data_IF_732442143631
#
_entry.id   IF_732442143631
#
_cell.length_a   1.000
_cell.length_b   1.000
_cell.length_c   1.000
_cell.angle_alpha   90.00
_cell.angle_beta   90.00
_cell.angle_gamma   90.00
#
_symmetry.space_group_name_H-M   'P 1'
#
loop_
_entity.id
_entity.type
_entity.pdbx_description
1 polymer ?
#
# COMPACT_ATOMS: atom_id res chain seq x y z
N UNK A 1 55.65 80.25 -34.54
CA UNK A 1 55.19 79.47 -33.07
C UNK A 1 54.67 78.23 -33.37
N UNK A 2 55.62 77.24 -33.20
CA UNK A 2 55.27 75.58 -33.79
C UNK A 2 54.77 74.92 -32.35
N UNK A 3 53.87 74.56 -32.42
CA UNK A 3 52.76 73.84 -31.35
C UNK A 3 53.33 72.38 -31.22
N UNK A 4 54.22 71.20 -30.50
CA UNK A 4 53.95 70.05 -30.59
C UNK A 4 52.84 69.30 -30.43
N UNK A 5 51.91 68.52 -30.99
CA UNK A 5 51.25 67.79 -30.18
C UNK A 5 52.02 66.15 -29.78
N UNK A 6 51.77 65.88 -29.22
CA UNK A 6 52.42 64.50 -28.36
C UNK A 6 51.45 63.79 -28.10
N UNK A 7 51.45 62.62 -29.06
CA UNK A 7 50.35 61.10 -29.30
C UNK A 7 51.53 60.84 -28.19
N UNK A 8 49.30 60.27 -27.50
CA UNK A 8 49.59 59.22 -26.14
C UNK A 8 49.21 57.93 -26.62
N UNK A 9 50.33 56.80 -26.76
CA UNK A 9 49.97 55.58 -27.51
C UNK A 9 49.31 54.82 -25.77
N UNK A 10 47.83 54.44 -25.99
CA UNK A 10 47.37 53.54 -24.82
C UNK A 10 47.43 52.28 -25.32
N UNK A 11 48.11 51.68 -24.78
CA UNK A 11 48.29 50.01 -24.80
C UNK A 11 46.93 49.32 -23.58
N UNK A 12 46.13 48.35 -24.68
CA UNK A 12 45.10 48.11 -24.16
C UNK A 12 45.36 47.02 -24.23
N UNK A 13 45.58 46.14 -22.70
CA UNK A 13 46.13 44.78 -22.22
C UNK A 13 44.75 44.19 -22.00
N UNK A 14 44.28 43.21 -22.93
CA UNK A 14 43.76 42.30 -22.76
C UNK A 14 43.71 41.45 -21.99
N UNK A 15 43.11 41.30 -20.22
CA UNK A 15 42.94 40.25 -19.49
C UNK A 15 42.27 39.06 -19.91
N UNK A 16 42.64 37.74 -21.01
CA UNK A 16 41.85 36.56 -20.93
C UNK A 16 41.15 36.44 -19.54
N UNK A 17 40.47 36.54 -18.96
CA UNK A 17 39.58 36.12 -18.27
C UNK A 17 39.36 34.23 -18.54
N UNK A 18 40.15 33.62 -18.09
CA UNK A 18 39.79 31.84 -18.28
C UNK A 18 38.51 31.36 -16.76
N UNK A 19 36.81 31.63 -17.62
CA UNK A 19 36.10 30.66 -16.75
C UNK A 19 36.80 29.39 -15.81
N UNK A 20 36.62 29.45 -14.70
CA UNK A 20 36.88 27.49 -14.69
C UNK A 20 35.76 26.96 -15.05
N UNK A 21 35.56 26.28 -15.56
CA UNK A 21 34.70 25.35 -15.91
C UNK A 21 33.91 24.89 -14.93
N UNK A 22 32.68 24.87 -14.33
CA UNK A 22 31.55 24.18 -13.45
C UNK A 22 31.51 23.40 -14.19
N UNK A 23 31.81 22.13 -13.98
CA UNK A 23 31.82 20.12 -13.99
C UNK A 23 30.46 20.49 -13.11
N UNK A 24 29.39 20.23 -13.46
CA UNK A 24 28.53 20.23 -13.12
C UNK A 24 28.69 18.31 -12.51
N UNK A 25 28.95 18.34 -10.89
CA UNK A 25 28.59 17.04 -10.50
C UNK A 25 27.10 16.59 -10.70
N UNK A 26 27.30 15.67 -11.36
CA UNK A 26 26.14 14.35 -11.73
C UNK A 26 25.63 13.47 -10.31
N UNK A 27 25.30 14.28 -9.58
CA UNK A 27 24.97 13.24 -7.97
C UNK A 27 24.12 12.20 -8.72
N UNK A 28 24.76 11.12 -8.82
CA UNK A 28 23.88 9.73 -9.20
C UNK A 28 22.69 9.56 -8.86
N UNK A 29 22.02 9.18 -10.01
CA UNK A 29 20.48 9.23 -9.78
C UNK A 29 20.25 8.30 -8.70
N UNK A 30 18.77 8.54 -7.54
CA UNK A 30 18.72 8.15 -6.47
C UNK A 30 18.16 6.61 -7.28
N UNK A 31 18.80 5.81 -6.30
CA UNK A 31 17.99 4.38 -6.49
C UNK A 31 17.10 4.01 -6.01
N UNK A 32 15.87 4.63 -6.09
CA UNK A 32 14.98 4.65 -5.57
C UNK A 32 13.52 4.71 -6.18
N UNK A 33 12.77 4.10 -5.54
CA UNK A 33 11.24 3.87 -6.53
C UNK A 33 10.04 3.97 -4.79
N UNK A 34 8.81 4.87 -5.28
CA UNK A 34 8.52 5.09 -4.76
C UNK A 34 6.82 4.27 -4.86
N UNK A 35 6.20 3.52 -3.61
CA UNK A 35 5.40 2.58 -4.19
C UNK A 35 4.13 2.77 -3.45
N UNK A 36 2.63 3.03 -3.91
CA UNK A 36 1.54 2.97 -3.02
C UNK A 36 1.04 1.67 -2.81
N UNK A 37 0.43 1.74 -1.74
CA UNK A 37 0.02 0.17 -1.47
C UNK A 37 -1.17 0.28 -0.06
N UNK A 38 -1.92 -0.63 -0.34
CA UNK A 38 -3.33 -0.96 0.31
C UNK A 38 -2.48 -1.19 1.90
N UNK A 39 -3.30 -0.94 3.00
CA UNK A 39 -2.65 -0.49 4.23
C UNK A 39 -2.48 -1.88 4.86
N UNK A 40 -3.80 -3.10 4.48
CA UNK A 40 -3.52 -4.28 5.19
C UNK A 40 -1.64 -5.07 4.35
N UNK A 41 -1.26 -4.14 4.17
CA UNK A 41 0.06 -4.94 3.13
C UNK A 41 1.19 -3.86 4.28
N UNK A 42 0.88 -3.32 5.37
CA UNK A 42 2.21 -2.92 6.15
C UNK A 42 2.75 -3.05 6.42
N UNK A 43 2.49 -4.41 7.48
CA UNK A 43 3.62 -4.91 8.38
C UNK A 43 4.57 -5.86 6.87
N UNK A 44 4.10 -6.46 6.17
CA UNK A 44 4.71 -7.21 5.02
C UNK A 44 5.24 -6.75 4.34
N UNK A 45 5.06 -5.57 3.47
CA UNK A 45 5.62 -4.93 2.83
C UNK A 45 6.91 -4.49 3.03
N UNK A 46 6.68 -3.45 4.68
CA UNK A 46 7.75 -2.87 4.84
C UNK A 46 8.95 -3.93 4.64
N UNK A 47 8.58 -5.28 5.75
CA UNK A 47 9.49 -6.75 5.42
C UNK A 47 10.16 -7.05 4.37
N UNK A 48 9.62 -6.81 3.16
CA UNK A 48 9.57 -6.93 1.82
C UNK A 48 11.10 -5.80 1.73
N UNK A 49 10.14 -4.57 1.50
CA UNK A 49 11.12 -3.86 0.88
C UNK A 49 12.33 -3.27 1.60
N UNK A 50 12.77 -3.51 3.02
CA UNK A 50 13.56 -3.50 4.26
C UNK A 50 14.65 -4.97 3.38
N UNK A 51 14.21 -6.13 2.78
CA UNK A 51 14.67 -6.95 1.99
C UNK A 51 15.42 -6.90 1.05
N UNK A 52 14.60 -6.76 0.35
CA UNK A 52 14.66 -5.52 -1.16
C UNK A 52 16.08 -4.69 -1.10
N UNK A 53 15.62 -3.60 -0.39
CA UNK A 53 17.07 -2.85 -0.22
C UNK A 53 18.28 -2.96 0.06
N UNK A 54 18.37 -4.30 1.23
CA UNK A 54 19.23 -4.98 1.29
C UNK A 54 20.35 -5.45 0.57
N UNK A 55 19.59 -6.21 -0.68
CA UNK A 55 20.24 -6.78 -1.42
C UNK A 55 20.26 -6.54 -2.79
N UNK A 56 19.61 -5.09 -3.30
CA UNK A 56 19.86 -4.34 -4.24
C UNK A 56 20.24 -3.35 -4.43
N UNK A 57 20.25 -2.79 -2.93
CA UNK A 57 20.78 -0.88 -2.84
C UNK A 57 19.58 -0.15 -3.61
N UNK A 58 18.83 -0.41 -3.78
CA UNK A 58 17.29 0.25 -4.18
C UNK A 58 16.14 0.07 -2.89
N UNK A 59 16.06 1.66 -2.83
CA UNK A 59 15.38 2.14 -1.86
C UNK A 59 13.91 2.00 -1.92
N UNK A 60 13.31 1.63 -1.12
CA UNK A 60 11.98 1.59 -1.85
C UNK A 60 10.75 2.37 -0.59
N UNK A 61 10.05 3.69 -1.11
CA UNK A 61 9.37 4.30 -0.14
C UNK A 61 7.85 3.69 -0.24
N UNK A 62 7.63 3.67 0.72
CA UNK A 62 6.08 3.16 1.27
C UNK A 62 5.07 4.24 1.06
N UNK A 63 3.84 4.18 0.58
CA UNK A 63 2.80 4.89 1.00
C UNK A 63 2.16 4.53 1.17
N UNK A 64 1.37 4.31 2.13
CA UNK A 64 0.24 3.52 2.81
C UNK A 64 -1.20 4.13 2.39
N UNK A 65 -2.37 3.64 2.15
CA UNK A 65 -3.54 4.36 2.07
C UNK A 65 -4.71 2.92 1.81
N UNK A 66 -6.19 3.94 1.66
CA UNK A 66 -7.17 2.93 1.07
C UNK A 66 -6.96 2.75 -0.40
N UNK A 67 -6.97 1.07 -1.20
CA UNK A 67 -6.94 1.16 -2.42
C UNK A 67 -7.66 2.36 -3.64
N UNK A 68 -8.68 2.49 -3.18
CA UNK A 68 -10.05 3.08 -4.06
C UNK A 68 -8.85 4.94 -3.59
N UNK A 69 -8.77 5.53 -2.95
CA UNK A 69 -8.27 6.47 -2.30
C UNK A 69 -6.55 6.53 -3.28
N UNK A 70 -5.54 5.70 -3.22
CA UNK A 70 -4.32 5.77 -4.11
C UNK A 70 -4.72 5.47 -5.39
N UNK A 71 -5.62 4.87 -5.60
CA UNK A 71 -5.96 5.16 -7.35
C UNK A 71 -6.20 6.27 -7.70
N UNK A 72 -6.92 7.04 -6.88
CA UNK A 72 -7.78 8.63 -7.51
C UNK A 72 -6.31 9.20 -7.30
N UNK A 73 -5.74 8.98 -6.53
CA UNK A 73 -4.44 9.96 -6.72
C UNK A 73 -3.31 9.81 -7.52
N UNK A 74 -3.52 8.35 -7.74
CA UNK A 74 -2.51 7.89 -9.54
C UNK A 74 -3.55 8.69 -10.51
N UNK A 75 -4.57 8.66 -10.54
CA UNK A 75 -5.05 9.31 -11.63
C UNK A 75 -5.23 10.90 -11.51
N UNK A 76 -5.16 11.54 -10.61
CA UNK A 76 -4.13 12.90 -10.33
C UNK A 76 -2.85 13.53 -9.95
N UNK A 77 -2.24 11.85 -10.52
CA UNK A 77 -1.18 13.22 -10.87
C UNK A 77 0.17 12.23 -9.79
N UNK A 78 -0.20 11.82 -8.71
CA UNK A 78 0.84 11.25 -7.93
C UNK A 78 1.67 10.57 -8.29
N UNK A 79 2.65 10.55 -7.97
CA UNK A 79 4.75 10.37 -8.84
C UNK A 79 4.56 8.83 -7.82
N UNK A 80 4.05 7.75 -8.30
CA UNK A 80 4.29 6.62 -7.95
C UNK A 80 4.59 5.86 -8.98
N UNK A 81 5.41 4.66 -8.57
CA UNK A 81 6.14 3.91 -9.77
C UNK A 81 5.54 2.32 -10.21
N UNK A 82 4.93 1.82 -8.52
CA UNK A 82 4.30 0.91 -8.48
C UNK A 82 2.83 1.13 -7.25
N UNK A 83 1.74 0.71 -7.83
CA UNK A 83 0.51 0.22 -6.98
C UNK A 83 0.64 -1.09 -6.40
N UNK A 84 -0.02 -1.31 -4.86
CA UNK A 84 -0.66 -2.13 -4.70
C UNK A 84 -1.86 -2.15 -4.08
N UNK A 85 -2.39 -3.06 -4.58
CA UNK A 85 -4.04 -2.43 -4.06
C UNK A 85 -4.47 -4.26 -3.45
N UNK A 86 -5.57 -3.69 -2.30
CA UNK A 86 -6.27 -5.01 -1.89
C UNK A 86 -7.43 -5.75 -2.75
N UNK A 87 -7.72 -5.76 -3.81
CA UNK A 87 -8.40 -6.02 -5.28
C UNK A 87 -7.74 -5.65 -6.18
N UNK A 88 -8.24 -6.79 -7.60
CA UNK A 88 -7.67 -6.49 -8.68
C UNK A 88 -8.90 -5.48 -9.76
N UNK A 89 -9.41 -4.81 -9.22
CA UNK A 89 -10.15 -3.97 -9.83
C UNK A 89 -9.66 -2.60 -9.97
N UNK A 90 -9.07 -2.17 -9.08
CA UNK A 90 -8.38 -1.39 -9.45
C UNK A 90 -7.49 -1.19 -9.73
N UNK A 91 -6.06 -1.92 -10.42
CA UNK A 91 -5.09 -2.00 -11.06
C UNK A 91 -6.22 -2.08 -12.33
N UNK A 92 -6.72 -2.79 -12.58
CA UNK A 92 -7.46 -3.08 -14.08
C UNK A 92 -8.18 -1.27 -14.51
N UNK A 93 -8.86 -0.87 -13.29
CA UNK A 93 -9.29 0.50 -13.95
C UNK A 93 -7.66 1.46 -14.34
N UNK A 94 -6.49 1.07 -13.51
CA UNK A 94 -5.90 2.04 -13.49
C UNK A 94 -5.17 1.46 -15.50
N UNK A 95 -5.05 0.64 -15.60
CA UNK A 95 -4.58 -0.03 -17.11
C UNK A 95 -5.75 0.80 -18.00
N UNK A 96 -7.12 0.45 -18.06
CA UNK A 96 -8.18 0.99 -18.98
C UNK A 96 -8.14 2.21 -19.23
N UNK A 97 -7.84 3.27 -18.11
CA UNK A 97 -7.34 4.48 -18.24
C UNK A 97 -5.94 5.07 -18.66
N UNK A 98 -5.25 3.72 -19.10
CA UNK A 98 -3.80 3.94 -19.75
C UNK A 98 -2.76 4.23 -18.93
N UNK A 99 -2.92 4.40 -17.28
CA UNK A 99 -2.38 4.44 -16.29
C UNK A 99 -1.46 4.10 -16.26
N UNK A 100 -1.23 2.71 -16.03
CA UNK A 100 -0.66 1.59 -15.71
C UNK A 100 -0.24 0.47 -16.65
N UNK A 101 0.89 0.01 -16.48
CA UNK A 101 1.04 -0.99 -17.52
C UNK A 101 0.55 -2.36 -17.62
N UNK A 102 -0.46 -2.49 -18.49
CA UNK A 102 -1.49 -3.91 -18.53
C UNK A 102 -0.51 -5.65 -18.35
N UNK A 103 0.74 -5.34 -18.61
CA UNK A 103 2.06 -6.59 -18.74
C UNK A 103 2.89 -6.81 -17.62
N UNK A 104 1.91 -5.59 -16.76
CA UNK A 104 2.84 -5.69 -15.17
C UNK A 104 1.72 -6.09 -14.15
N UNK A 105 0.65 -7.11 -14.48
CA UNK A 105 -0.35 -6.77 -13.85
C UNK A 105 -0.02 -8.06 -13.20
N UNK A 106 -0.43 -8.49 -12.02
CA UNK A 106 -0.31 -9.25 -11.15
C UNK A 106 -0.70 -9.62 -9.60
N UNK A 107 -1.65 -10.63 -9.63
CA UNK A 107 -2.01 -10.93 -8.71
C UNK A 107 -1.09 -11.77 -7.64
N UNK A 108 -0.62 -10.99 -6.86
CA UNK A 108 0.17 -11.24 -5.46
C UNK A 108 0.05 -12.29 -4.18
N UNK A 109 -1.72 -11.70 -3.99
CA UNK A 109 -2.12 -12.54 -2.52
C UNK A 109 -3.72 -12.77 -2.99
N UNK A 110 -3.73 -13.80 -1.86
CA UNK A 110 -5.26 -13.46 -1.46
C UNK A 110 -5.66 -13.00 -0.09
N UNK A 111 -6.02 -11.86 0.34
CA UNK A 111 -6.10 -11.66 1.44
C UNK A 111 -7.38 -12.04 2.50
N UNK A 112 -7.20 -11.75 3.63
CA UNK A 112 -8.45 -12.46 4.80
C UNK A 112 -8.83 -11.67 5.07
N UNK A 113 -10.12 -11.27 6.27
CA UNK A 113 -11.06 -10.78 7.08
C UNK A 113 -11.30 -11.31 8.20
N UNK A 114 -11.70 -10.50 9.01
CA UNK A 114 -11.14 -11.28 10.58
C UNK A 114 -12.23 -10.53 11.35
N UNK A 115 -13.01 -10.74 12.14
CA UNK A 115 -13.27 -9.86 13.33
C UNK A 115 -12.82 -10.12 14.36
N UNK A 116 -12.24 -8.59 15.14
CA UNK A 116 -11.12 -8.67 16.06
C UNK A 116 -11.62 -8.02 17.13
N UNK A 117 -11.16 -8.66 18.43
CA UNK A 117 -11.87 -7.66 20.03
C UNK A 117 -10.41 -7.59 20.55
N UNK A 118 -10.18 -6.55 21.72
CA UNK A 118 -9.25 -6.43 22.35
C UNK A 118 -8.67 -7.62 23.47
N UNK A 119 -7.96 -8.12 23.87
CA UNK A 119 -7.73 -9.04 24.48
C UNK A 119 -8.42 -8.92 26.34
N UNK A 120 -8.38 -7.73 26.37
CA UNK A 120 -9.25 -7.72 27.66
C UNK A 120 -10.92 -7.69 27.48
N UNK A 121 -11.48 -7.66 26.07
CA UNK A 121 -12.79 -7.54 25.75
C UNK A 121 -13.69 -8.75 26.25
N UNK A 122 -14.91 -8.30 27.00
CA UNK A 122 -15.81 -9.76 27.74
C UNK A 122 -16.44 -10.01 26.24
N UNK A 123 -16.07 -10.15 24.84
CA UNK A 123 -17.29 -10.81 23.90
C UNK A 123 -15.87 -11.52 23.62
N UNK A 124 -16.72 -12.80 23.48
CA UNK A 124 -16.41 -14.24 22.93
C UNK A 124 -16.57 -14.24 21.70
N UNK A 125 -15.65 -13.73 20.80
CA UNK A 125 -15.49 -13.59 19.57
C UNK A 125 -14.99 -14.75 18.50
N UNK A 126 -14.31 -15.60 19.31
CA UNK A 126 -13.83 -17.17 19.45
C UNK A 126 -14.99 -17.93 19.18
N UNK A 127 -15.79 -18.38 19.73
CA UNK A 127 -17.00 -18.70 19.84
C UNK A 127 -18.24 -18.45 19.29
N UNK A 128 -18.84 -17.22 19.16
CA UNK A 128 -20.18 -17.03 18.74
C UNK A 128 -19.93 -15.79 17.25
N UNK A 129 -18.80 -15.72 16.93
CA UNK A 129 -18.43 -15.27 15.37
C UNK A 129 -19.20 -13.72 15.31
N UNK A 130 -19.52 -13.87 14.24
CA UNK A 130 -20.09 -12.37 13.73
C UNK A 130 -21.18 -12.21 14.92
N UNK A 131 -22.19 -13.30 15.54
CA UNK A 131 -23.22 -12.76 16.27
C UNK A 131 -23.31 -11.99 17.52
N UNK A 132 -21.67 -12.02 17.58
CA UNK A 132 -21.24 -10.87 19.04
C UNK A 132 -21.66 -9.59 18.43
N UNK A 133 -21.90 -8.96 17.21
CA UNK A 133 -22.54 -7.88 16.87
C UNK A 133 -24.09 -7.75 17.24
N UNK A 134 -24.85 -8.18 17.12
CA UNK A 134 -25.78 -8.34 18.68
C UNK A 134 -25.86 -8.15 19.40
N UNK A 135 -24.68 -8.43 20.70
CA UNK A 135 -24.56 -8.25 21.62
C UNK A 135 -25.17 -6.62 21.95
N UNK A 136 -25.71 -6.80 23.20
CA UNK A 136 -26.55 -5.19 23.82
C UNK A 136 -24.99 -4.22 23.86
N UNK A 137 -23.73 -4.78 24.72
CA UNK A 137 -22.57 -4.12 25.24
C UNK A 137 -22.12 -3.22 23.77
N UNK A 138 -22.13 -3.94 22.61
CA UNK A 138 -21.29 -3.56 21.37
C UNK A 138 -22.50 -1.97 20.96
N UNK A 139 -21.70 -1.64 21.19
CA UNK A 139 -22.87 -0.31 20.40
C UNK A 139 -21.71 0.65 19.05
N UNK A 140 -20.69 0.10 19.30
CA UNK A 140 -19.85 0.79 17.41
C UNK A 140 -18.99 -0.28 17.28
N UNK A 141 -18.93 -0.60 15.49
CA UNK A 141 -18.27 -1.63 15.19
C UNK A 141 -17.67 -1.29 14.04
N UNK A 142 -16.55 -1.11 14.19
CA UNK A 142 -15.80 -0.42 12.83
C UNK A 142 -15.41 -1.04 11.68
N UNK A 143 -15.41 -0.48 10.65
CA UNK A 143 -15.08 -1.34 9.22
C UNK A 143 -14.33 -0.24 8.07
N UNK A 144 -14.03 -0.77 7.34
CA UNK A 144 -12.92 0.47 6.87
C UNK A 144 -14.37 0.61 5.92
N UNK A 145 -14.11 1.86 4.78
CA UNK A 145 -15.00 2.96 4.02
C UNK A 145 -15.40 1.98 3.32
N UNK A 146 -16.07 1.47 2.92
CA UNK A 146 -16.49 0.67 1.66
C UNK A 146 -17.00 1.31 0.29
N UNK A 147 -17.04 2.52 0.34
CA UNK A 147 -16.35 3.28 -0.95
C UNK A 147 -15.54 2.99 -1.37
N UNK A 148 -13.94 2.80 -0.57
CA UNK A 148 -13.12 3.16 -1.57
C UNK A 148 -11.81 2.16 -0.57
N UNK A 149 -12.35 1.18 -0.07
CA UNK A 149 -11.69 0.05 0.62
C UNK A 149 -12.16 -1.14 0.24
N UNK A 150 -11.36 -2.01 -0.05
CA UNK A 150 -11.87 -3.49 -0.30
C UNK A 150 -12.20 -3.99 0.82
N UNK A 151 -11.51 -4.10 1.65
CA UNK A 151 -12.20 -4.60 3.07
C UNK A 151 -13.10 -4.45 3.30
N UNK A 152 -13.76 -2.78 3.72
CA UNK A 152 -14.89 -2.39 3.60
C UNK A 152 -15.67 -3.18 3.23
N UNK A 153 -16.03 -3.07 1.75
CA UNK A 153 -16.55 -3.71 0.63
C UNK A 153 -16.97 -4.99 1.45
N UNK A 154 -15.21 -6.22 1.68
CA UNK A 154 -15.63 -7.27 2.54
C UNK A 154 -16.55 -7.36 3.85
N UNK A 155 -16.68 -6.53 4.43
CA UNK A 155 -17.01 -6.67 5.83
C UNK A 155 -18.53 -6.35 5.40
N UNK A 156 -18.95 -5.44 4.83
CA UNK A 156 -20.51 -4.84 4.59
C UNK A 156 -21.08 -6.66 3.88
N UNK A 157 -20.29 -7.40 2.55
CA UNK A 157 -21.01 -8.30 2.34
C UNK A 157 -20.79 -9.65 3.30
N UNK A 158 -19.87 -9.43 4.34
CA UNK A 158 -20.08 -10.34 5.31
C UNK A 158 -21.03 -10.78 6.19
N UNK A 159 -21.58 -9.29 7.20
CA UNK A 159 -22.91 -8.86 7.67
C UNK A 159 -23.90 -9.43 6.53
N UNK A 160 -24.11 -8.93 5.43
CA UNK A 160 -25.30 -9.03 4.36
C UNK A 160 -25.50 -10.85 4.58
N UNK A 161 -24.48 -11.60 4.38
CA UNK A 161 -24.22 -13.01 3.69
C UNK A 161 -24.86 -13.46 5.38
N UNK A 162 -24.98 -12.89 6.37
CA UNK A 162 -25.41 -13.46 7.85
C UNK A 162 -27.18 -12.90 8.09
N UNK A 163 -27.27 -12.03 7.11
CA UNK A 163 -28.32 -10.99 7.58
C UNK A 163 -28.59 -10.11 8.81
N UNK A 164 -27.09 -9.64 9.17
CA UNK A 164 -26.97 -8.91 10.51
C UNK A 164 -27.05 -7.49 9.72
N UNK A 165 -26.66 -7.28 8.54
CA UNK A 165 -26.20 -5.66 8.20
C UNK A 165 -27.55 -4.96 8.73
N UNK A 166 -28.32 -5.26 8.00
CA UNK A 166 -29.48 -4.14 8.84
C UNK A 166 -29.84 -4.04 9.99
N UNK A 167 -29.72 -4.78 11.06
CA UNK A 167 -29.42 -4.68 12.05
C UNK A 167 -28.21 -4.09 12.85
N UNK A 168 -27.21 -3.73 12.34
CA UNK A 168 -26.12 -2.83 13.42
C UNK A 168 -25.42 -1.93 12.59
N UNK A 169 -25.97 -1.83 11.13
CA UNK A 169 -25.57 -0.58 10.16
C UNK A 169 -25.51 0.55 10.83
N UNK A 170 -26.63 0.92 11.42
CA UNK A 170 -26.10 2.67 12.24
C UNK A 170 -25.34 2.48 13.33
N UNK A 171 -24.47 1.36 13.82
CA UNK A 171 -23.46 1.31 14.76
C UNK A 171 -22.25 1.03 13.97
N UNK A 172 -22.13 1.19 12.76
CA UNK A 172 -20.94 1.23 11.94
C UNK A 172 -20.19 2.53 12.37
N UNK A 173 -19.02 2.19 12.48
CA UNK A 173 -17.44 3.27 12.55
C UNK A 173 -16.55 2.84 11.26
N UNK A 174 -17.15 4.33 10.28
CA UNK A 174 -15.94 3.94 9.22
C UNK A 174 -14.08 4.56 9.50
N UNK A 175 -13.68 3.51 9.43
CA UNK A 175 -12.15 3.90 9.04
C UNK A 175 -11.98 4.39 7.46
N UNK A 176 -11.05 5.03 7.29
CA UNK A 176 -10.33 5.88 5.92
C UNK A 176 -9.87 4.31 5.17
N UNK A 177 -9.12 3.51 5.88
CA UNK A 177 -8.85 2.46 4.95
C UNK A 177 -8.88 1.01 6.49
N UNK A 178 -8.34 -0.09 6.12
CA UNK A 178 -8.25 -1.34 7.47
C UNK A 178 -7.44 -1.32 8.09
N UNK A 179 -6.41 -0.30 8.37
CA UNK A 179 -5.95 0.06 9.24
C UNK A 179 -6.09 0.91 10.77
N UNK A 180 -6.93 1.95 9.84
CA UNK A 180 -7.50 2.93 10.96
C UNK A 180 -8.98 1.86 11.57
N UNK A 181 -9.59 1.51 10.52
CA UNK A 181 -10.77 0.40 11.44
C UNK A 181 -10.06 -0.37 12.50
N UNK A 182 -8.90 -0.81 12.41
CA UNK A 182 -8.00 -1.24 13.91
C UNK A 182 -7.84 -0.65 14.75
N UNK A 183 -7.15 0.41 14.46
CA UNK A 183 -7.20 1.43 15.41
C UNK A 183 -7.86 2.16 16.25
N UNK A 184 -9.48 2.10 15.68
CA UNK A 184 -10.72 2.16 16.62
C UNK A 184 -10.95 1.45 17.19
N UNK A 185 -10.37 -0.02 17.34
CA UNK A 185 -10.63 -1.12 18.18
C UNK A 185 -9.89 -0.90 19.36
N UNK A 186 -8.49 -0.90 18.45
CA UNK A 186 -7.60 -0.92 19.80
C UNK A 186 -7.34 0.41 20.66
N UNK A 187 -7.99 1.66 20.60
CA UNK A 187 -8.03 2.62 21.29
C UNK A 187 -9.66 2.81 21.82
N UNK A 188 -10.39 1.56 21.96
CA UNK A 188 -11.26 1.62 22.43
C UNK A 188 -12.76 2.37 21.72
N UNK A 189 -12.54 3.05 20.79
CA UNK A 189 -13.27 3.75 20.00
C UNK A 189 -14.38 3.10 19.38
N UNK A 190 -14.40 1.17 19.13
CA UNK A 190 -14.97 0.73 18.70
C UNK A 190 -14.97 -1.12 19.93
N UNK A 191 -15.75 -1.68 20.32
CA UNK A 191 -15.69 -2.53 20.55
C UNK A 191 -15.06 -3.88 20.14
N UNK A 192 -15.46 -4.10 18.46
CA UNK A 192 -15.50 -5.12 17.53
C UNK A 192 -15.11 -4.25 16.26
N UNK A 193 -14.31 -5.04 15.64
CA UNK A 193 -13.85 -4.18 13.97
C UNK A 193 -13.73 -5.57 13.42
N UNK A 194 -13.95 -5.28 11.91
CA UNK A 194 -13.46 -5.96 11.00
C UNK A 194 -12.12 -5.71 10.60
N UNK A 195 -11.55 -6.72 10.72
CA UNK A 195 -9.73 -6.38 10.01
C UNK A 195 -8.85 -7.31 9.49
N UNK A 196 -8.24 -6.51 8.62
CA UNK A 196 -7.29 -7.67 7.92
C UNK A 196 -6.67 -8.58 9.24
N UNK A 197 -6.37 -10.33 8.69
CA UNK A 197 -5.92 -10.86 9.37
C UNK A 197 -3.90 -10.67 9.37
N UNK A 198 -4.01 -9.86 8.32
CA UNK A 198 -2.29 -9.48 7.89
C UNK A 198 -1.98 -8.50 9.23
N UNK A 199 -3.21 -7.92 9.79
CA UNK A 199 -2.56 -6.68 10.74
C UNK A 199 -2.76 -7.83 12.37
N UNK A 200 -3.53 -8.35 12.93
CA UNK A 200 -3.71 -9.57 13.63
C UNK A 200 -2.68 -10.40 13.87
N UNK A 201 -2.02 -10.59 12.72
CA UNK A 201 -1.16 -11.82 12.98
C UNK A 201 0.54 -11.06 12.93
N UNK A 202 0.42 -10.25 12.70
CA UNK A 202 1.57 -8.73 12.41
C UNK A 202 2.58 -9.16 14.09
N UNK A 203 4.02 -8.66 13.85
CA UNK A 203 4.40 -8.90 15.28
C UNK A 203 4.51 -7.66 16.63
N UNK A 204 3.46 -6.58 16.20
CA UNK A 204 3.21 -5.69 16.59
C UNK A 204 1.78 -5.76 17.52
N UNK A 205 0.64 -6.64 16.87
CA UNK A 205 -0.55 -6.95 17.17
C UNK A 205 -0.61 -8.49 17.92
N UNK A 206 0.77 -9.27 17.61
CA UNK A 206 0.73 -10.43 18.56
C UNK A 206 0.29 -10.28 20.35
N UNK A 207 -0.90 -10.79 20.70
CA UNK A 207 -1.15 -10.74 21.63
C UNK A 207 -2.20 -9.96 22.45
N UNK A 208 -2.37 -8.73 21.34
CA UNK A 208 -3.06 -7.85 22.01
C UNK A 208 -4.81 -7.99 21.69
N UNK A 209 -5.33 -9.09 20.89
CA UNK A 209 -6.33 -9.05 21.06
C UNK A 209 -7.05 -10.86 20.93
N UNK A 210 -8.20 -11.12 20.22
CA UNK A 210 -8.79 -12.38 20.24
C UNK A 210 -9.75 -12.35 18.49
N UNK A 211 -9.25 -12.62 17.57
CA UNK A 211 -10.35 -12.77 16.30
C UNK A 211 -10.86 -14.62 15.81
N UNK A 212 -11.66 -14.13 15.17
CA UNK A 212 -12.94 -15.07 14.46
C UNK A 212 -12.38 -15.11 12.71
N UNK A 213 -11.88 -15.57 12.23
CA UNK A 213 -11.74 -15.51 11.16
C UNK A 213 -13.18 -15.92 10.08
N UNK A 214 -14.08 -14.50 9.89
CA UNK A 214 -14.55 -15.09 8.46
C UNK A 214 -14.50 -15.99 7.49
N UNK A 215 -15.55 -17.00 7.22
CA UNK A 215 -15.52 -17.68 6.00
C UNK A 215 -15.13 -16.92 5.22
N UNK A 216 -14.46 -17.51 3.80
CA UNK A 216 -14.35 -17.11 2.42
C UNK A 216 -15.33 -17.05 1.71
N UNK A 217 -16.16 -17.99 2.14
CA UNK A 217 -17.49 -17.88 0.84
C UNK A 217 -18.62 -16.76 1.49
N UNK A 218 -18.27 -16.25 2.52
CA UNK A 218 -19.26 -14.97 3.26
C UNK A 218 -19.15 -13.90 2.55
N UNK A 219 -17.88 -13.34 1.53
CA UNK A 219 -17.18 -12.19 1.12
C UNK A 219 -16.87 -12.60 -0.48
N UNK A 220 -16.87 -11.72 -0.62
CA UNK A 220 -15.93 -11.49 -2.17
C UNK A 220 -15.03 -11.84 -2.09
N UNK A 221 -13.84 -12.91 -2.90
CA UNK A 221 -12.24 -13.14 -2.36
C UNK A 221 -11.78 -11.59 -2.75
N UNK A 222 -10.87 -11.50 -1.89
CA UNK A 222 -9.82 -10.17 -1.67
C UNK A 222 -8.67 -10.67 -2.51
N UNK A 223 -8.63 -10.89 -3.87
CA UNK A 223 -7.85 -11.36 -4.54
C UNK A 223 -7.02 -9.90 -5.08
N UNK A 224 -5.47 -9.60 -4.44
CA UNK A 224 -4.81 -8.24 -4.72
C UNK A 224 -4.20 -8.70 -5.73
N UNK A 225 -4.23 -7.20 -6.55
CA UNK A 225 -3.11 -7.12 -7.65
C UNK A 225 -1.89 -5.64 -7.15
N UNK A 226 -0.81 -6.12 -8.10
CA UNK A 226 -0.21 -5.05 -8.38
C UNK A 226 -0.10 -4.41 -10.05
N UNK A 227 -0.12 -3.47 -10.00
CA UNK A 227 0.96 -3.19 -10.97
C UNK A 227 2.15 -1.70 -11.34
N UNK A 228 2.56 -1.88 -12.11
CA UNK A 228 3.69 -0.18 -12.66
C UNK A 228 2.99 0.45 -13.02
N UNK A 229 2.94 1.23 -12.79
CA UNK A 229 2.60 3.00 -13.32
C UNK A 229 3.42 3.51 -14.45
N UNK A 230 2.50 3.61 -15.83
CA UNK A 230 2.74 4.07 -17.01
C UNK A 230 3.63 5.14 -16.86
N UNK A 231 3.02 6.25 -16.42
CA UNK A 231 4.28 7.69 -16.37
C UNK A 231 5.77 7.41 -15.04
N UNK A 232 6.13 6.42 -14.68
CA UNK A 232 7.42 6.04 -13.66
C UNK A 232 8.35 6.11 -14.76
N UNK A 233 9.17 6.88 -14.44
CA UNK A 233 10.59 7.35 -15.03
C UNK A 233 11.13 6.22 -14.31
N UNK A 234 11.32 5.49 -13.89
CA UNK A 234 11.95 4.35 -12.89
C UNK A 234 11.78 3.18 -12.81
N UNK A 235 11.11 2.70 -14.16
CA UNK A 235 10.57 1.28 -14.60
C UNK A 235 11.62 0.27 -14.68
N UNK A 236 12.46 0.28 -14.93
CA UNK A 236 13.48 -0.79 -14.57
C UNK A 236 13.84 -1.17 -13.01
N UNK A 237 13.85 0.04 -11.87
CA UNK A 237 13.83 -0.43 -10.70
C UNK A 237 12.52 -1.01 -10.34
N UNK A 238 11.10 -0.48 -10.78
CA UNK A 238 10.09 -0.94 -10.47
C UNK A 238 9.86 -2.32 -10.77
N UNK A 239 10.48 -3.02 -12.30
CA UNK A 239 10.20 -4.09 -12.57
C UNK A 239 11.25 -4.88 -11.61
N UNK A 240 12.02 -4.54 -11.48
CA UNK A 240 12.91 -5.35 -10.37
C UNK A 240 12.09 -5.83 -8.97
N UNK A 241 11.72 -4.91 -8.59
CA UNK A 241 10.77 -5.04 -7.35
C UNK A 241 9.36 -5.80 -7.31
N UNK A 242 9.07 -5.64 -8.53
CA UNK A 242 8.11 -6.42 -9.15
C UNK A 242 8.19 -7.85 -9.16
N UNK A 243 9.50 -7.96 -9.67
CA UNK A 243 10.16 -9.74 -10.05
C UNK A 243 10.35 -10.10 -8.46
N UNK A 244 11.30 -9.43 -7.78
CA UNK A 244 11.25 -9.60 -6.56
C UNK A 244 10.28 -10.22 -5.98
N UNK A 245 9.47 -9.48 -5.47
CA UNK A 245 7.43 -10.03 -4.82
C UNK A 245 7.18 -11.19 -5.60
N UNK A 246 7.40 -11.57 -6.43
CA UNK A 246 6.93 -13.03 -7.54
C UNK A 246 7.97 -14.01 -6.86
N UNK A 247 9.08 -14.00 -5.88
CA UNK A 247 10.07 -15.01 -5.59
C UNK A 247 9.10 -15.87 -4.27
N UNK A 248 10.01 -17.01 -4.58
CA UNK A 248 9.10 -17.79 -3.33
C UNK A 248 9.63 -17.49 -2.11
N UNK A 249 10.82 -16.56 -1.52
CA UNK A 249 11.18 -15.79 -0.08
C UNK A 249 9.87 -14.60 -0.05
N UNK A 250 9.79 -13.80 -1.31
CA UNK A 250 8.88 -12.99 -0.92
C UNK A 250 7.06 -13.72 -0.47
N UNK A 251 6.84 -14.72 -0.80
CA UNK A 251 5.82 -15.63 -1.01
C UNK A 251 5.76 -16.28 0.40
N UNK A 252 6.79 -16.48 0.75
CA UNK A 252 6.77 -16.77 2.23
C UNK A 252 6.43 -16.21 3.64
N UNK A 253 7.27 -14.58 3.52
CA UNK A 253 6.58 -13.70 3.96
C UNK A 253 5.76 -13.60 4.33
N UNK A 254 4.81 -12.73 2.71
CA UNK A 254 3.38 -13.04 2.84
C UNK A 254 2.65 -13.99 3.55
N UNK A 255 2.66 -14.96 3.02
CA UNK A 255 1.89 -16.23 3.74
C UNK A 255 2.19 -16.33 5.76
N UNK A 256 3.54 -15.67 6.02
CA UNK A 256 3.79 -15.55 7.50
C UNK A 256 2.74 -14.36 8.25
N UNK A 257 2.20 -13.35 7.49
CA UNK A 257 1.38 -12.40 7.41
C UNK A 257 -0.02 -13.11 7.11
N UNK A 258 -0.24 -14.48 7.15
CA UNK A 258 -1.83 -14.57 6.96
C UNK A 258 -2.58 -14.59 5.33
N UNK A 259 -1.74 -14.20 4.73
CA UNK A 259 -2.29 -14.11 2.83
C UNK A 259 -2.02 -15.33 2.27
N UNK A 260 -2.95 -15.66 1.88
CA UNK A 260 -3.06 -16.56 0.61
C UNK A 260 -1.89 -16.68 -0.58
N UNK A 261 -1.09 -17.08 -0.83
CA UNK A 261 0.26 -16.55 -2.06
C UNK A 261 -0.64 -17.80 -3.22
N UNK A 262 -1.15 -17.31 -4.21
CA UNK A 262 -1.46 -18.58 -5.45
C UNK A 262 -0.82 -19.41 -5.95
N UNK A 263 -0.58 -20.49 -5.97
CA UNK A 263 0.42 -20.94 -6.93
C UNK A 263 0.85 -20.89 -7.84
N UNK A 264 2.06 -20.26 -8.62
CA UNK A 264 2.33 -20.16 -9.39
C UNK A 264 2.90 -21.25 -10.21
N UNK A 265 1.62 -21.36 -11.37
CA UNK A 265 2.02 -21.93 -12.39
C UNK A 265 3.38 -22.12 -13.20
N UNK A 266 4.23 -22.74 -13.13
CA UNK A 266 5.90 -22.83 -13.96
C UNK A 266 5.12 -23.09 -14.98
N UNK A 267 5.27 -21.92 -15.98
CA UNK A 267 5.12 -22.54 -17.32
C UNK A 267 6.84 -23.31 -17.49
N UNK A 268 5.95 -24.69 -17.67
CA UNK A 268 6.95 -24.99 -17.99
C UNK A 268 7.81 -25.27 -19.62
N UNK A 269 9.19 -24.30 -19.69
CA UNK A 269 9.36 -23.70 -21.36
C UNK A 269 9.93 -25.17 -22.06
#
# INVERSE_FOLDING_TARGET
>A
MLRHRRKRLVFYVLLLASAPGFSASHAPASREITVAAATDLNSALTELAASFEKRTGITVRLSFGASGTLTQQIQNGAPFDVFFSADMDYPRELISAGQAEASSLYRYAVGRIVLWVPADSPLDVEHKGMSVLTDPSVKKISIANPAHAPYGRAAVAAMKHVQLYDQVSDRLVLGENISQAAQFVESGNAQVGFVALAHVTSPDMKGKGRYWQIPPEAYPALDQGLVIISRSRRKKLATAFVEYIKTPQAAKVLSSYGFTVPEQKREQK
#
